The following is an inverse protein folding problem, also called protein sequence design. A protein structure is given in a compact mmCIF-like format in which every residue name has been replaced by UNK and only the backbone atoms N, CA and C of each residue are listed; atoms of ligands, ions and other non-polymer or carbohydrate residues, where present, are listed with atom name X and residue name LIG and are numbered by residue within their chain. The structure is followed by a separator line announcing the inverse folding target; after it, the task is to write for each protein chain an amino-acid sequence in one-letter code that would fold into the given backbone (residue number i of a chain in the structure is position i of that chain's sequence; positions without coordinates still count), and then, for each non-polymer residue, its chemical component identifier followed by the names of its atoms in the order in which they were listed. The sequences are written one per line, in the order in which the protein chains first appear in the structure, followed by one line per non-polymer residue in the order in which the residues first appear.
data_IF_738428461214
#
_entry.id   IF_738428461214
#
_cell.length_a   1.000
_cell.length_b   1.000
_cell.length_c   1.000
_cell.angle_alpha   90.00
_cell.angle_beta   90.00
_cell.angle_gamma   90.00
#
_symmetry.space_group_name_H-M   'P 1'
#
loop_
_entity.id
_entity.type
_entity.pdbx_description
1 polymer ?
#
# COMPACT_ATOMS: atom_id res chain seq x y z
N UNK A 1 -12.29 -10.46 -9.36
CA UNK A 1 -11.46 -12.01 -8.19
C UNK A 1 -12.08 -11.81 -7.35
N UNK A 2 -12.67 -13.20 -7.35
CA UNK A 2 -13.49 -13.99 -6.72
C UNK A 2 -12.78 -15.26 -5.61
N UNK A 3 -13.05 -15.68 -4.14
CA UNK A 3 -12.51 -16.46 -3.58
C UNK A 3 -13.13 -17.09 -2.82
N UNK A 4 -13.25 -18.17 -2.42
CA UNK A 4 -14.53 -19.26 -2.17
C UNK A 4 -13.39 -19.97 -0.56
N UNK A 5 -14.28 -20.10 -0.20
CA UNK A 5 -13.96 -21.03 1.08
C UNK A 5 -14.95 -22.04 1.76
N UNK A 6 -14.59 -23.17 1.95
CA UNK A 6 -15.43 -24.00 2.54
C UNK A 6 -14.99 -24.67 3.89
N UNK A 7 -15.85 -24.29 4.94
CA UNK A 7 -15.82 -24.91 6.12
C UNK A 7 -17.15 -25.99 6.25
N UNK A 8 -16.86 -27.08 7.71
CA UNK A 8 -17.85 -28.09 7.85
C UNK A 8 -19.20 -27.58 7.29
N UNK A 9 -19.73 -26.38 7.82
CA UNK A 9 -21.05 -26.08 7.93
C UNK A 9 -21.05 -25.02 7.29
N UNK A 10 -19.86 -24.49 6.63
CA UNK A 10 -20.26 -22.99 6.19
C UNK A 10 -19.40 -22.34 4.42
N UNK A 11 -20.06 -21.98 3.93
CA UNK A 11 -19.47 -21.57 2.73
C UNK A 11 -19.38 -20.07 2.28
N UNK A 12 -18.49 -20.03 1.68
CA UNK A 12 -18.60 -18.31 1.91
C UNK A 12 -17.75 -17.95 0.18
N UNK A 13 -18.30 -16.94 -0.52
CA UNK A 13 -17.97 -16.51 -1.74
C UNK A 13 -17.36 -15.27 -1.49
N UNK A 14 -16.51 -14.60 -1.88
CA UNK A 14 -16.16 -13.11 -1.73
C UNK A 14 -15.61 -12.51 -2.78
N UNK A 15 -16.32 -11.80 -3.57
CA UNK A 15 -15.72 -11.03 -5.09
C UNK A 15 -15.75 -9.53 -4.87
N UNK A 16 -13.95 -9.18 -5.34
CA UNK A 16 -13.71 -8.04 -5.29
C UNK A 16 -13.64 -7.57 -6.71
N UNK A 17 -13.36 -6.43 -7.10
CA UNK A 17 -13.60 -5.97 -8.51
C UNK A 17 -12.26 -5.35 -8.31
N UNK A 18 -11.21 -5.26 -9.10
CA UNK A 18 -9.98 -4.88 -9.45
C UNK A 18 -9.97 -3.37 -10.03
N UNK A 19 -10.50 -2.20 -9.74
CA UNK A 19 -10.57 -1.20 -10.47
C UNK A 19 -9.21 -0.53 -10.29
N UNK A 20 -8.21 -0.15 -11.30
CA UNK A 20 -7.19 0.04 -11.40
C UNK A 20 -6.67 1.83 -10.80
N UNK A 21 -8.40 2.13 -10.56
CA UNK A 21 -7.74 3.65 -10.16
C UNK A 21 -8.12 3.94 -8.56
N UNK A 22 -8.73 2.81 -8.02
CA UNK A 22 -9.40 3.12 -6.13
C UNK A 22 -8.38 2.40 -5.69
N UNK A 23 -7.48 3.84 -4.96
CA UNK A 23 -6.35 3.42 -3.70
C UNK A 23 -7.47 2.77 -2.72
N UNK A 24 -8.55 3.00 -2.04
CA UNK A 24 -9.02 2.89 -1.14
C UNK A 24 -10.50 1.81 -1.33
N UNK A 25 -10.12 0.27 -2.01
CA UNK A 25 -11.11 -0.47 -1.66
C UNK A 25 -10.52 -1.19 -0.34
N UNK A 26 -11.25 -0.92 0.85
CA UNK A 26 -10.97 -1.92 1.97
C UNK A 26 -11.84 -3.08 2.51
N UNK A 27 -12.23 -4.21 1.09
CA UNK A 27 -12.99 -5.23 1.39
C UNK A 27 -13.70 -5.97 0.05
N UNK A 28 -14.50 -6.41 -0.22
CA UNK A 28 -15.19 -7.40 -1.01
C UNK A 28 -15.93 -6.45 -1.15
N UNK A 29 -16.69 -6.50 -3.16
CA UNK A 29 -17.83 -5.74 -3.51
C UNK A 29 -19.12 -6.38 -3.09
N UNK A 30 -18.61 -7.67 -3.10
CA UNK A 30 -19.87 -8.80 -2.41
C UNK A 30 -19.07 -9.57 -2.00
N UNK A 31 -20.18 -10.19 -0.48
CA UNK A 31 -19.90 -11.48 0.23
C UNK A 31 -21.23 -12.33 0.22
N UNK A 32 -21.08 -13.10 -0.22
CA UNK A 32 -21.92 -14.37 0.07
C UNK A 32 -21.67 -15.26 1.14
N UNK A 33 -22.71 -15.62 1.81
CA UNK A 33 -22.54 -16.55 3.30
C UNK A 33 -23.38 -17.50 3.63
N UNK A 34 -22.80 -19.06 2.91
CA UNK A 34 -24.19 -19.98 3.36
C UNK A 34 -24.03 -20.78 4.00
N UNK A 35 -24.92 -21.51 4.80
CA UNK A 35 -24.75 -22.41 5.84
C UNK A 35 -25.18 -23.73 5.65
N UNK A 36 -24.63 -24.53 5.80
CA UNK A 36 -25.38 -25.89 5.47
C UNK A 36 -26.92 -26.11 5.66
N UNK A 37 -27.85 -26.42 4.57
CA UNK A 37 -29.38 -26.70 5.22
C UNK A 37 -29.41 -27.68 6.61
N UNK A 38 -28.71 -28.45 6.76
CA UNK A 38 -28.95 -29.18 7.59
C UNK A 38 -28.21 -28.63 8.91
N UNK A 39 -27.74 -27.53 9.00
CA UNK A 39 -27.63 -27.20 10.46
C UNK A 39 -28.56 -26.54 11.26
N UNK A 40 -28.33 -27.33 12.39
CA UNK A 40 -29.72 -27.37 13.46
C UNK A 40 -29.64 -26.00 14.28
N UNK A 41 -29.11 -24.67 14.03
CA UNK A 41 -29.53 -23.36 14.50
C UNK A 41 -29.26 -22.43 13.53
N UNK A 42 -28.88 -22.88 12.18
CA UNK A 42 -28.43 -22.12 11.37
C UNK A 42 -27.43 -20.86 11.07
N UNK A 43 -27.36 -19.82 10.88
CA UNK A 43 -26.97 -18.45 11.43
C UNK A 43 -26.80 -17.96 12.68
N UNK A 44 -25.64 -18.69 13.40
CA UNK A 44 -25.60 -18.37 14.71
C UNK A 44 -24.31 -17.38 15.33
N UNK A 45 -24.21 -16.68 16.18
CA UNK A 45 -23.17 -16.10 16.47
C UNK A 45 -22.10 -16.44 16.45
N UNK A 46 -21.81 -17.98 16.54
CA UNK A 46 -21.00 -18.54 16.59
C UNK A 46 -20.16 -18.66 14.79
N UNK A 47 -21.04 -18.83 13.90
CA UNK A 47 -21.14 -19.14 12.72
C UNK A 47 -20.65 -17.70 11.79
N UNK A 48 -21.19 -16.45 12.62
CA UNK A 48 -20.71 -15.20 12.19
C UNK A 48 -19.89 -14.62 12.25
N UNK A 49 -18.38 -15.32 13.41
CA UNK A 49 -17.54 -15.16 13.93
C UNK A 49 -16.42 -15.85 13.09
N UNK A 50 -16.90 -17.27 12.72
CA UNK A 50 -16.38 -17.77 12.04
C UNK A 50 -15.86 -17.30 10.26
N UNK A 51 -17.23 -16.78 10.23
CA UNK A 51 -17.38 -16.38 8.88
C UNK A 51 -16.26 -15.14 8.80
N UNK A 52 -16.45 -14.49 9.91
CA UNK A 52 -15.88 -13.13 9.73
C UNK A 52 -13.87 -13.37 10.01
N UNK A 53 -14.10 -14.16 10.62
CA UNK A 53 -12.60 -15.01 10.45
C UNK A 53 -11.87 -15.30 9.12
N UNK A 54 -12.29 -15.95 8.55
CA UNK A 54 -12.55 -16.84 6.91
C UNK A 54 -12.60 -15.49 6.15
N UNK A 55 -13.20 -14.31 6.26
CA UNK A 55 -13.27 -13.50 5.10
C UNK A 55 -12.22 -12.48 5.69
N UNK A 56 -11.63 -12.43 6.88
CA UNK A 56 -10.06 -12.12 7.27
C UNK A 56 -9.24 -12.37 6.38
N UNK A 57 -9.18 -13.78 6.32
CA UNK A 57 -8.26 -14.50 5.77
C UNK A 57 -7.96 -14.73 4.51
N UNK A 58 -9.60 -14.44 4.03
CA UNK A 58 -9.65 -13.75 2.39
C UNK A 58 -8.91 -13.06 1.77
N UNK A 59 -9.16 -11.77 2.33
CA UNK A 59 -8.73 -10.74 2.28
C UNK A 59 -7.31 -10.04 2.38
N UNK A 60 -6.96 -10.98 3.31
CA UNK A 60 -5.29 -11.24 3.35
C UNK A 60 -4.70 -11.52 2.49
N UNK A 61 -5.26 -12.87 2.03
CA UNK A 61 -4.92 -13.96 0.86
C UNK A 61 -4.99 -13.03 -0.56
N UNK A 62 -6.31 -12.07 -0.70
CA UNK A 62 -6.62 -11.05 -2.00
C UNK A 62 -4.91 -10.16 -1.80
N UNK A 63 -5.12 -9.84 -0.57
CA UNK A 63 -3.93 -8.66 -0.74
C UNK A 63 -2.57 -9.25 -0.49
N UNK A 64 -1.83 -10.64 -0.17
CA UNK A 64 -0.88 -11.23 -0.52
C UNK A 64 -0.58 -12.06 -1.96
N UNK A 65 -2.01 -12.22 -2.83
CA UNK A 65 -1.48 -11.95 -4.45
C UNK A 65 -0.25 -11.29 -4.77
N UNK A 66 0.31 -11.04 -5.65
CA UNK A 66 1.33 -9.76 -6.10
C UNK A 66 -0.23 -8.48 -6.50
N UNK A 67 -0.54 -8.43 -5.82
CA UNK A 67 -0.86 -6.76 -6.48
C UNK A 67 -1.02 -5.46 -5.91
N UNK A 68 -0.09 -4.44 -6.03
CA UNK A 68 -0.31 -3.28 -6.52
C UNK A 68 0.40 -2.72 -4.79
N UNK A 69 0.10 -3.08 -3.89
CA UNK A 69 -0.13 -2.54 -2.52
C UNK A 69 1.59 -3.15 -1.81
N UNK A 70 2.08 -3.83 -2.07
CA UNK A 70 3.14 -4.94 -1.02
C UNK A 70 4.43 -4.08 -1.71
N UNK A 71 4.85 -3.93 -3.20
CA UNK A 71 5.64 -2.84 -3.42
C UNK A 71 5.52 -1.49 -3.33
N UNK A 72 4.44 -1.26 -2.97
CA UNK A 72 4.25 0.44 -2.65
C UNK A 72 4.51 0.39 -1.34
N UNK A 73 4.19 -1.02 -0.58
CA UNK A 73 4.69 -0.32 0.89
C UNK A 73 6.26 -0.83 1.24
N UNK A 74 6.41 -1.55 0.42
CA UNK A 74 7.67 -2.03 0.49
C UNK A 74 8.89 -0.24 0.14
N UNK A 75 8.55 -0.04 -1.01
CA UNK A 75 9.14 1.56 -1.63
C UNK A 75 8.78 2.62 -0.44
N UNK A 76 7.38 2.79 0.07
CA UNK A 76 7.35 3.52 1.16
C UNK A 76 8.38 3.25 2.73
N UNK A 77 8.42 2.46 2.95
CA UNK A 77 9.42 1.87 4.17
C UNK A 77 10.97 2.28 3.90
N UNK A 78 11.21 1.57 2.56
CA UNK A 78 12.71 2.15 2.20
C UNK A 78 12.74 3.74 2.16
N UNK A 79 11.87 4.85 1.61
CA UNK A 79 11.86 5.81 1.23
C UNK A 79 12.06 6.38 2.83
N UNK A 80 10.73 6.26 3.48
CA UNK A 80 10.76 6.83 4.60
C UNK A 80 11.94 6.75 5.69
N UNK A 81 13.04 5.65 5.75
CA UNK A 81 13.98 4.80 6.21
C UNK A 81 15.15 5.75 5.86
N UNK A 82 15.44 5.91 4.25
CA UNK A 82 16.46 6.66 3.88
C UNK A 82 16.08 8.38 4.41
N UNK A 83 15.10 8.72 4.19
CA UNK A 83 14.80 9.88 4.65
C UNK A 83 14.94 10.61 6.07
N UNK A 84 14.97 9.69 6.73
CA UNK A 84 15.21 9.54 8.35
C UNK A 84 16.40 9.49 8.76
N UNK A 85 17.34 8.59 7.87
CA UNK A 85 18.54 8.73 8.02
C UNK A 85 19.42 10.36 7.52
N UNK A 86 18.32 11.39 6.70
CA UNK A 86 19.23 12.39 6.43
C UNK A 86 19.35 13.35 7.44
N UNK A 87 20.42 14.44 7.61
CA UNK A 87 20.56 15.65 8.27
C UNK A 87 19.25 16.30 8.67
N UNK A 88 19.04 17.42 9.40
CA UNK A 88 17.74 17.73 9.29
C UNK A 88 17.75 19.42 8.30
N UNK A 89 19.25 19.43 8.22
CA UNK A 89 19.04 20.17 6.95
C UNK A 89 20.49 20.68 6.68
N UNK A 90 20.98 21.64 5.48
CA UNK A 90 22.14 21.82 4.85
C UNK A 90 21.93 21.45 3.35
N UNK A 91 23.22 21.18 2.86
CA UNK A 91 23.82 20.89 1.78
C UNK A 91 23.43 19.17 1.56
N UNK A 92 24.19 18.36 2.62
CA UNK A 92 24.01 17.17 3.03
C UNK A 92 22.92 16.74 2.98
N UNK A 93 21.46 17.35 3.57
CA UNK A 93 20.07 17.07 3.61
C UNK A 93 19.98 17.40 1.95
N UNK A 94 20.18 18.19 1.25
CA UNK A 94 19.41 18.51 -0.08
C UNK A 94 20.24 17.32 -1.10
N UNK A 95 21.50 17.18 -0.49
CA UNK A 95 22.56 15.70 -1.55
C UNK A 95 21.68 14.85 -1.29
N UNK A 96 21.62 13.86 -0.14
CA UNK A 96 20.49 12.78 0.42
C UNK A 96 19.33 12.82 -0.33
N UNK A 97 18.83 13.95 -0.03
CA UNK A 97 16.95 14.04 -0.92
C UNK A 97 17.11 13.43 -2.38
N UNK A 98 18.19 14.56 -3.00
CA UNK A 98 18.54 14.05 -4.52
C UNK A 98 18.64 12.55 -4.57
N UNK A 99 20.07 11.84 -3.71
CA UNK A 99 20.20 10.57 -4.06
C UNK A 99 18.89 9.98 -4.42
N UNK A 100 18.21 9.97 -3.03
CA UNK A 100 16.67 8.94 -2.81
C UNK A 100 15.78 9.43 -3.69
N UNK A 101 16.22 10.60 -4.77
CA UNK A 101 14.98 10.69 -5.94
C UNK A 101 15.48 9.74 -7.30
N UNK A 102 17.04 9.90 -7.35
CA UNK A 102 18.01 9.73 -8.23
C UNK A 102 17.54 7.75 -7.90
N UNK A 103 17.84 7.06 -7.00
CA UNK A 103 17.91 5.90 -7.05
C UNK A 103 16.43 5.42 -7.57
N UNK A 104 15.37 5.69 -6.67
CA UNK A 104 13.58 5.76 -7.39
C UNK A 104 13.35 5.59 -8.61
N UNK A 105 14.06 7.00 -9.57
CA UNK A 105 14.41 7.22 -11.06
C UNK A 105 15.01 5.59 -11.44
N UNK A 106 16.41 5.41 -11.21
CA UNK A 106 16.92 3.86 -11.70
C UNK A 106 16.13 3.05 -11.70
N UNK A 107 15.34 2.75 -10.29
CA UNK A 107 15.09 1.37 -10.34
C UNK A 107 13.46 1.45 -10.77
N UNK A 108 13.33 2.50 -12.03
CA UNK A 108 12.15 2.61 -12.92
C UNK A 108 10.55 2.46 -11.67
N UNK A 109 10.71 3.23 -10.85
CA UNK A 109 9.47 3.65 -9.90
C UNK A 109 8.45 5.25 -10.77
N UNK A 110 7.86 4.73 -10.94
CA UNK A 110 6.91 5.51 -11.69
C UNK A 110 6.58 6.98 -11.20
N UNK A 111 6.47 7.09 -9.83
CA UNK A 111 6.19 8.47 -9.18
C UNK A 111 7.07 8.51 -7.71
N UNK A 112 8.12 9.00 -8.74
CA UNK A 112 9.11 9.26 -7.13
C UNK A 112 9.10 10.07 -6.46
N UNK A 113 8.55 11.30 -7.10
CA UNK A 113 8.10 12.64 -6.03
C UNK A 113 7.40 12.41 -5.13
N UNK A 114 5.71 11.51 -5.56
CA UNK A 114 4.70 11.09 -4.67
C UNK A 114 5.12 10.23 -3.60
N UNK A 115 6.59 9.40 -3.97
CA UNK A 115 6.63 8.85 -2.64
C UNK A 115 7.27 9.37 -1.90
N UNK A 116 8.54 10.77 -2.34
CA UNK A 116 9.30 11.41 -1.19
C UNK A 116 8.04 11.84 -0.48
N UNK A 117 6.80 12.18 -0.98
CA UNK A 117 5.55 13.61 -0.90
C UNK A 117 5.05 12.62 0.94
N UNK A 118 4.60 11.32 0.24
CA UNK A 118 3.87 10.05 1.48
C UNK A 118 5.22 10.29 2.78
N UNK A 119 6.26 10.05 2.37
CA UNK A 119 7.34 9.56 3.30
C UNK A 119 7.76 11.15 4.23
N UNK A 120 8.04 11.55 3.60
CA UNK A 120 8.10 13.46 3.97
C UNK A 120 6.79 13.74 5.48
N UNK A 121 5.57 13.36 4.93
CA UNK A 121 4.31 13.80 5.08
C UNK A 121 3.90 15.50 4.56
N UNK A 122 4.10 16.18 3.31
CA UNK A 122 4.08 16.98 2.86
C UNK A 122 4.14 17.08 1.75
N UNK A 123 3.08 17.61 1.10
CA UNK A 123 2.32 17.91 -0.35
C UNK A 123 3.48 17.86 -1.45
N UNK A 124 3.26 17.23 -2.89
CA UNK A 124 3.79 16.93 -3.86
C UNK A 124 4.76 18.03 -3.92
N UNK A 125 3.85 19.29 -4.12
CA UNK A 125 4.41 20.60 -4.73
C UNK A 125 5.42 20.78 -4.17
N UNK A 126 5.70 20.76 -2.49
CA UNK A 126 7.14 20.49 -1.50
C UNK A 126 7.39 20.31 -1.83
N UNK A 127 7.66 18.85 -2.26
CA UNK A 127 8.81 17.93 -2.75
C UNK A 127 9.48 18.58 -3.97
N UNK A 128 8.56 18.39 -4.99
CA UNK A 128 9.13 19.29 -6.04
C UNK A 128 9.86 20.45 -5.82
N UNK A 129 9.36 21.62 -5.25
CA UNK A 129 10.18 22.93 -5.08
C UNK A 129 11.65 22.39 -4.24
N UNK A 130 11.50 21.21 -3.08
CA UNK A 130 12.75 21.20 -2.62
C UNK A 130 14.31 20.21 -3.46
N UNK A 131 13.27 19.60 -4.35
CA UNK A 131 14.31 19.21 -4.99
C UNK A 131 14.83 20.23 -6.33
N UNK A 132 13.85 21.24 -6.97
CA UNK A 132 14.71 22.65 -7.26
C UNK A 132 15.78 23.12 -6.53
N UNK A 133 15.20 23.41 -5.60
CA UNK A 133 15.99 24.38 -5.12
C UNK A 133 17.76 23.14 -4.37
N UNK A 134 17.68 22.26 -3.79
CA UNK A 134 18.58 21.40 -4.01
C UNK A 134 19.57 21.04 -5.43
N UNK A 135 19.14 21.20 -6.59
CA UNK A 135 19.67 21.38 -7.62
C UNK A 135 20.18 22.36 -7.65
N UNK A 136 19.69 23.38 -7.16
CA UNK A 136 20.11 25.02 -7.72
C UNK A 136 21.32 25.14 -6.74
N UNK A 137 21.21 24.44 -5.80
CA UNK A 137 22.29 24.85 -4.38
C UNK A 137 23.55 24.32 -4.95
N UNK A 138 23.32 22.77 -5.00
CA UNK A 138 24.20 22.32 -5.59
C UNK A 138 25.01 22.58 -7.07
N UNK A 139 24.17 22.70 -7.53
CA UNK A 139 24.72 23.35 -9.39
C UNK A 139 25.81 23.89 -9.49
N UNK A 140 25.20 24.91 -8.33
CA UNK A 140 26.62 26.28 -7.56
C UNK A 140 27.60 26.18 -7.27
N UNK A 141 27.43 24.82 -6.21
CA UNK A 141 28.90 24.80 -5.78
C UNK A 141 29.87 23.72 -6.59
N UNK A 142 29.00 23.44 -7.98
CA UNK A 142 29.87 22.55 -9.37
C UNK A 142 30.52 23.44 -10.37
N UNK A 143 30.09 24.85 -10.09
CA UNK A 143 30.57 25.66 -11.20
C UNK A 143 31.49 26.84 -10.57
#
# INVERSE_FOLDING_TARGET
MRLERRDLDLYIVAEWERDEGQADQTGPRRLAVEVAADSPHGITAGVMRRAARHLGEMTDEFNAAPVVGAYETMVRRYVEDRVAALPDDGDDYHRGLLGIHADLVERGYEAPEKALARAMRVPQKTVHACLLVARQRLGRESA
#
